data_IF_930839682667
#
_entry.id   IF_930839682667
#
_cell.length_a   1.000
_cell.length_b   1.000
_cell.length_c   1.000
_cell.angle_alpha   90.00
_cell.angle_beta   90.00
_cell.angle_gamma   90.00
#
_symmetry.space_group_name_H-M   'P 1'
#
loop_
_entity.id
_entity.type
_entity.pdbx_description
1 polymer ?
#
# COMPACT_ATOMS: atom_id res chain seq x y z
N UNK A 1 -18.05 -11.79 -16.72
CA UNK A 1 -16.80 -11.74 -16.33
C UNK A 1 -16.84 -11.18 -15.02
N UNK A 2 -16.81 -10.26 -14.81
CA UNK A 2 -16.52 -8.68 -13.69
C UNK A 2 -17.52 -9.66 -12.49
N UNK A 3 -18.42 -10.19 -12.80
CA UNK A 3 -19.64 -10.50 -11.76
C UNK A 3 -19.04 -11.86 -11.50
N UNK A 4 -17.96 -12.13 -12.13
CA UNK A 4 -17.77 -13.90 -11.96
C UNK A 4 -16.55 -13.89 -10.44
N UNK A 5 -15.74 -13.14 -11.11
CA UNK A 5 -14.69 -12.46 -10.15
C UNK A 5 -14.81 -12.13 -9.05
N UNK A 6 -15.82 -11.33 -9.00
CA UNK A 6 -16.80 -10.48 -7.72
C UNK A 6 -17.42 -11.84 -6.63
N UNK A 7 -17.92 -12.81 -7.14
CA UNK A 7 -18.81 -13.71 -6.77
C UNK A 7 -17.39 -14.99 -6.46
N UNK A 8 -16.82 -15.41 -6.60
CA UNK A 8 -15.53 -15.89 -6.41
C UNK A 8 -14.62 -15.74 -5.10
N UNK A 9 -14.57 -14.28 -5.13
CA UNK A 9 -13.64 -13.19 -4.05
C UNK A 9 -14.31 -13.78 -2.92
N UNK A 10 -15.67 -13.32 -2.89
CA UNK A 10 -16.55 -13.23 -1.94
C UNK A 10 -16.82 -14.47 -1.38
N UNK A 11 -17.25 -15.27 -2.08
CA UNK A 11 -16.97 -17.02 -1.18
C UNK A 11 -16.31 -17.37 -0.96
N UNK A 12 -14.86 -16.86 -1.10
CA UNK A 12 -13.76 -17.12 -0.58
C UNK A 12 -13.26 -16.66 0.88
N UNK A 13 -13.37 -15.57 0.67
CA UNK A 13 -13.71 -14.37 1.70
C UNK A 13 -14.96 -14.69 3.06
N UNK A 14 -16.07 -15.76 2.85
CA UNK A 14 -16.86 -15.73 3.30
C UNK A 14 -16.36 -17.54 4.17
N UNK A 15 -15.61 -18.04 3.47
CA UNK A 15 -15.06 -19.50 4.04
C UNK A 15 -13.82 -19.28 4.67
N UNK A 16 -13.11 -18.12 4.19
CA UNK A 16 -11.85 -17.84 5.12
C UNK A 16 -12.49 -17.65 6.47
N UNK A 17 -13.50 -16.27 7.10
CA UNK A 17 -14.20 -16.22 8.08
C UNK A 17 -15.17 -16.90 8.97
N UNK A 18 -15.74 -17.86 7.80
CA UNK A 18 -16.59 -19.47 8.50
C UNK A 18 -15.39 -20.23 9.44
N UNK A 19 -14.44 -20.25 8.08
CA UNK A 19 -13.55 -21.33 9.30
C UNK A 19 -12.62 -21.33 10.33
N UNK A 20 -12.58 -19.98 10.65
CA UNK A 20 -12.08 -18.86 11.44
C UNK A 20 -12.91 -19.10 12.96
N UNK A 21 -14.15 -18.62 12.47
CA UNK A 21 -15.22 -18.84 13.18
C UNK A 21 -14.88 -20.46 14.03
N UNK A 22 -15.11 -21.58 13.12
CA UNK A 22 -15.59 -22.67 13.05
C UNK A 22 -14.22 -23.19 13.98
N UNK A 23 -12.94 -22.69 14.08
CA UNK A 23 -12.28 -23.31 14.60
C UNK A 23 -12.15 -22.82 15.76
N UNK A 24 -12.52 -21.57 16.14
CA UNK A 24 -12.46 -21.07 17.50
C UNK A 24 -13.34 -21.20 18.47
N UNK A 25 -14.43 -22.13 18.23
CA UNK A 25 -15.77 -22.66 18.55
C UNK A 25 -15.45 -24.12 19.44
N UNK A 26 -14.53 -24.48 18.14
CA UNK A 26 -14.40 -26.27 18.41
C UNK A 26 -12.79 -26.22 19.47
N UNK A 27 -11.85 -25.54 19.68
CA UNK A 27 -10.94 -25.33 20.38
C UNK A 27 -11.15 -24.54 21.56
N UNK A 28 -12.31 -23.78 21.75
CA UNK A 28 -12.76 -23.06 22.85
C UNK A 28 -11.84 -21.68 23.16
N UNK A 29 -11.31 -20.80 21.55
CA UNK A 29 -10.29 -19.99 21.43
C UNK A 29 -11.12 -19.16 21.14
N UNK A 30 -10.18 -17.74 21.11
CA UNK A 30 -10.99 -16.59 20.14
C UNK A 30 -10.66 -16.81 18.67
N UNK A 31 -11.29 -16.23 17.98
CA UNK A 31 -11.03 -16.18 16.66
C UNK A 31 -10.32 -15.35 15.79
N UNK A 32 -9.37 -15.55 15.17
CA UNK A 32 -8.62 -15.52 14.79
C UNK A 32 -8.78 -14.95 13.39
N UNK A 33 -8.69 -13.75 12.70
CA UNK A 33 -9.13 -12.93 11.61
C UNK A 33 -8.21 -12.93 10.33
N UNK A 34 -8.57 -13.10 9.50
CA UNK A 34 -7.79 -13.08 8.21
C UNK A 34 -7.61 -11.74 7.97
N UNK A 35 -6.88 -11.43 7.12
CA UNK A 35 -7.13 -10.25 6.80
C UNK A 35 -6.95 -10.77 5.41
N UNK A 36 -7.42 -11.12 4.22
CA UNK A 36 -8.22 -11.23 2.84
C UNK A 36 -7.19 -10.30 1.27
N UNK A 37 -6.00 -10.40 1.02
CA UNK A 37 -5.67 -9.79 -0.03
C UNK A 37 -6.66 -10.59 -1.25
N UNK A 38 -7.02 -9.15 -2.00
CA UNK A 38 -7.38 -9.64 -3.49
C UNK A 38 -6.39 -9.48 -4.90
N UNK A 39 -6.02 -10.59 -5.58
CA UNK A 39 -4.94 -10.30 -6.20
C UNK A 39 -5.74 -10.19 -7.60
N UNK A 40 -6.10 -8.98 -8.07
CA UNK A 40 -6.90 -9.32 -9.13
C UNK A 40 -6.60 -8.02 -10.83
N UNK A 41 -5.30 -7.24 -10.22
CA UNK A 41 -4.53 -6.75 -10.88
C UNK A 41 -5.03 -5.54 -11.42
N UNK A 42 -6.23 -4.95 -10.35
CA UNK A 42 -7.10 -4.25 -11.17
C UNK A 42 -8.34 -4.49 -12.36
N UNK A 43 -8.21 -5.80 -13.03
CA UNK A 43 -9.29 -6.03 -13.76
C UNK A 43 -9.90 -5.88 -12.76
N UNK A 44 -11.27 -6.31 -13.66
CA UNK A 44 -12.67 -6.32 -13.77
C UNK A 44 -13.42 -5.41 -12.17
N UNK A 45 -12.42 -4.10 -12.30
CA UNK A 45 -12.60 -2.93 -11.72
C UNK A 45 -13.17 -3.58 -9.55
N UNK A 46 -11.43 -4.44 -9.14
CA UNK A 46 -11.54 -4.91 -7.87
C UNK A 46 -12.01 -4.29 -7.09
N UNK A 47 -11.20 -2.68 -6.90
CA UNK A 47 -12.08 -1.53 -6.11
C UNK A 47 -13.94 -1.19 -5.86
N UNK A 48 -13.71 -1.73 -6.59
CA UNK A 48 -16.02 -1.30 -6.57
C UNK A 48 -16.68 -2.53 -5.98
N UNK A 49 -15.56 -3.37 -5.60
CA UNK A 49 -16.45 -4.67 -5.11
C UNK A 49 -15.50 -5.23 -4.27
N UNK A 50 -14.01 -5.29 -4.17
CA UNK A 50 -13.17 -5.49 -2.90
C UNK A 50 -13.53 -5.97 -1.54
N UNK A 51 -13.96 -4.55 -0.85
CA UNK A 51 -14.66 -4.40 0.48
C UNK A 51 -15.45 -5.13 0.74
N UNK A 52 -16.31 -5.59 -0.17
CA UNK A 52 -17.21 -7.13 0.29
C UNK A 52 -17.15 -8.01 0.71
N UNK A 53 -15.48 -8.63 0.10
CA UNK A 53 -14.84 -9.89 -0.40
C UNK A 53 -13.53 -9.71 0.17
N UNK A 54 -12.76 -8.70 0.50
CA UNK A 54 -12.06 -8.99 0.99
C UNK A 54 -11.51 -7.49 2.27
N UNK A 55 -10.30 -7.02 2.64
CA UNK A 55 -9.63 -6.25 3.24
C UNK A 55 -8.38 -5.17 2.29
N UNK A 56 -7.42 -6.00 1.41
CA UNK A 56 -7.24 -5.12 0.22
C UNK A 56 -7.23 -5.58 -1.14
N UNK A 57 -6.99 -5.01 -2.14
CA UNK A 57 -7.25 -5.67 -3.38
C UNK A 57 -6.59 -4.74 -3.99
N UNK A 58 -4.93 -5.27 -4.92
CA UNK A 58 -4.27 -4.98 -5.90
C UNK A 58 -5.11 -4.13 -7.20
N UNK A 59 -4.80 -3.21 -7.26
CA UNK A 59 -5.43 -1.85 -8.38
C UNK A 59 -4.60 -1.80 -9.87
N UNK A 60 -3.68 -2.76 -10.14
CA UNK A 60 -2.72 -2.71 -11.22
C UNK A 60 -2.23 -3.77 -11.29
N UNK A 61 -1.31 -4.25 -12.02
CA UNK A 61 -0.54 -5.21 -12.57
C UNK A 61 0.08 -4.99 -12.03
N UNK A 62 1.18 -5.86 -11.53
CA UNK A 62 2.56 -6.37 -11.18
C UNK A 62 3.56 -4.79 -11.08
N UNK A 63 3.86 -4.74 -9.86
CA UNK A 63 5.04 -3.50 -10.10
C UNK A 63 6.68 -4.01 -10.60
N UNK A 64 7.64 -3.42 -10.91
CA UNK A 64 8.44 -3.59 -11.26
C UNK A 64 9.40 -2.76 -10.87
N UNK A 65 10.53 -2.65 -10.35
CA UNK A 65 12.26 -1.99 -9.17
C UNK A 65 12.42 -1.01 -10.65
N UNK A 66 11.55 -0.21 -11.41
CA UNK A 66 12.13 1.02 -11.65
C UNK A 66 11.17 1.98 -11.50
N UNK A 67 11.39 3.39 -11.70
CA UNK A 67 11.07 4.68 -11.88
C UNK A 67 9.26 4.62 -12.55
N UNK A 68 9.59 4.27 -14.25
CA UNK A 68 8.38 4.03 -14.48
C UNK A 68 7.21 3.55 -14.13
N UNK A 69 7.47 2.05 -13.18
CA UNK A 69 6.69 1.22 -12.75
C UNK A 69 6.05 1.70 -11.66
N UNK A 70 6.50 2.43 -10.72
CA UNK A 70 6.47 3.09 -9.42
C UNK A 70 5.35 4.40 -9.97
N UNK A 71 5.66 5.30 -11.01
CA UNK A 71 5.56 6.50 -11.55
C UNK A 71 3.63 5.95 -11.69
N UNK A 72 3.75 4.79 -13.06
CA UNK A 72 2.07 4.80 -13.67
C UNK A 72 1.39 3.98 -12.74
N UNK A 73 1.90 3.21 -11.52
CA UNK A 73 1.15 2.67 -10.50
C UNK A 73 0.52 3.87 -9.74
N UNK A 74 0.90 4.97 -9.19
CA UNK A 74 0.71 5.93 -8.79
C UNK A 74 -0.22 6.83 -9.33
N UNK A 75 -0.27 6.98 -10.72
CA UNK A 75 -0.94 8.10 -11.17
C UNK A 75 -2.70 6.56 -11.45
N UNK A 76 -2.77 5.68 -11.39
CA UNK A 76 -3.63 4.73 -11.42
C UNK A 76 -4.22 4.55 -9.55
N UNK A 77 -3.60 4.33 -8.69
CA UNK A 77 -4.22 4.42 -7.43
C UNK A 77 -4.50 5.62 -6.40
N UNK A 78 -3.67 7.10 -6.91
CA UNK A 78 -4.29 7.94 -6.15
C UNK A 78 -5.47 8.86 -6.85
N UNK A 79 -6.28 8.19 -8.03
CA UNK A 79 -7.05 8.46 -8.28
C UNK A 79 -8.80 7.55 -7.50
N UNK A 80 -8.06 6.56 -6.89
CA UNK A 80 -8.86 5.55 -6.28
C UNK A 80 -9.49 6.17 -5.06
N UNK A 81 -9.17 7.11 -4.29
CA UNK A 81 -9.28 7.33 -2.58
C UNK A 81 -10.67 6.89 -2.29
N UNK A 82 -11.62 7.29 -3.19
CA UNK A 82 -13.07 7.11 -2.66
C UNK A 82 -13.41 5.57 -2.30
N UNK A 83 -12.50 4.75 -2.81
CA UNK A 83 -13.02 2.87 -2.86
C UNK A 83 -11.91 2.39 -1.25
N UNK A 84 -11.31 3.05 -0.45
CA UNK A 84 -10.30 2.85 0.28
C UNK A 84 -11.28 3.71 1.70
N UNK A 85 -10.79 2.64 2.50
CA UNK A 85 -11.10 3.46 4.03
C UNK A 85 -10.69 2.65 4.86
N UNK A 86 -10.52 2.72 6.38
CA UNK A 86 -10.24 1.87 7.90
C UNK A 86 -11.08 0.70 6.98
N UNK A 87 -10.26 -0.47 7.68
CA UNK A 87 -9.94 -1.86 7.26
C UNK A 87 -9.99 -2.32 5.75
N UNK A 88 -10.23 -1.69 4.77
CA UNK A 88 -10.40 -1.77 3.28
C UNK A 88 -9.44 -0.56 2.32
N UNK A 89 -8.73 -1.60 1.64
CA UNK A 89 -7.38 -0.82 1.05
C UNK A 89 -6.97 -0.89 -0.29
N UNK A 90 -7.02 0.24 -0.77
CA UNK A 90 -6.05 -0.18 -2.45
C UNK A 90 -4.88 -0.01 -2.30
N UNK A 91 -4.81 -1.39 -3.25
CA UNK A 91 -3.10 -2.43 -2.90
C UNK A 91 -2.15 -1.77 -4.16
N UNK A 92 -1.50 -0.74 -3.84
CA UNK A 92 -0.72 -0.14 -5.89
C UNK A 92 0.44 -1.50 -5.74
N UNK A 93 0.56 -2.60 -4.79
CA UNK A 93 1.37 -3.70 -5.21
C UNK A 93 2.69 -3.38 -4.17
N UNK A 94 3.94 -4.00 -3.78
CA UNK A 94 4.55 -4.11 -2.59
C UNK A 94 5.27 -3.08 -2.94
N UNK A 95 6.20 -2.59 -1.38
CA UNK A 95 7.63 -1.85 -1.84
C UNK A 95 8.67 -2.35 -2.82
N UNK A 96 9.52 -1.49 -3.79
CA UNK A 96 10.52 -1.90 -4.76
C UNK A 96 11.55 -0.76 -4.21
N UNK A 97 11.62 -0.73 -3.03
CA UNK A 97 12.39 0.88 -2.34
C UNK A 97 14.04 -0.06 -2.10
N UNK A 98 14.84 0.56 -2.29
CA UNK A 98 16.68 0.01 -2.63
C UNK A 98 16.77 -1.30 -3.89
N UNK A 99 15.67 -1.53 -4.37
CA UNK A 99 15.93 -2.53 -5.58
C UNK A 99 15.76 -1.95 -7.03
N UNK A 100 16.30 -2.87 -7.52
CA UNK A 100 16.58 -2.08 -9.07
C UNK A 100 17.44 -1.28 -9.50
N UNK A 101 16.92 -0.38 -10.19
CA UNK A 101 17.32 0.60 -10.97
C UNK A 101 17.14 2.44 -10.20
N UNK A 102 16.16 1.97 -9.10
CA UNK A 102 15.69 2.84 -8.30
C UNK A 102 16.87 4.23 -7.69
N UNK A 103 16.74 5.15 -8.39
CA UNK A 103 17.63 6.41 -7.38
C UNK A 103 17.14 6.67 -6.12
N UNK A 104 17.88 6.79 -5.14
CA UNK A 104 17.99 7.22 -3.85
C UNK A 104 16.55 8.30 -3.58
N UNK A 105 16.14 9.48 -4.38
CA UNK A 105 15.10 10.44 -4.70
C UNK A 105 14.11 9.78 -4.98
N UNK A 106 14.44 8.51 -5.78
CA UNK A 106 12.80 7.89 -6.35
C UNK A 106 12.43 6.77 -5.42
N UNK A 107 13.48 6.36 -4.85
CA UNK A 107 13.11 5.21 -3.71
C UNK A 107 12.63 6.15 -2.44
N UNK A 108 13.12 7.59 -1.74
CA UNK A 108 12.18 8.48 -0.81
C UNK A 108 10.44 8.56 -1.25
N UNK A 109 10.55 8.82 -2.72
CA UNK A 109 9.71 9.16 -3.61
C UNK A 109 8.26 8.34 -3.38
N UNK A 110 9.02 7.11 -3.97
CA UNK A 110 8.22 5.90 -3.73
C UNK A 110 7.37 5.36 -2.63
N UNK A 111 8.50 5.47 -1.45
CA UNK A 111 7.95 5.00 0.03
C UNK A 111 7.34 6.21 0.91
N UNK A 112 7.81 7.72 0.34
CA UNK A 112 6.53 8.74 0.40
C UNK A 112 5.09 8.28 -0.22
N UNK A 113 4.76 8.21 -1.06
CA UNK A 113 3.47 8.06 -2.19
C UNK A 113 2.70 6.98 -1.33
N UNK A 114 3.23 5.91 -1.42
CA UNK A 114 2.68 4.50 -0.85
C UNK A 114 2.32 4.86 0.38
N UNK A 115 2.68 5.76 1.56
CA UNK A 115 2.31 6.51 2.73
C UNK A 115 1.29 7.26 2.80
N UNK A 116 1.42 7.48 1.82
CA UNK A 116 0.71 9.15 1.51
C UNK A 116 -0.74 7.95 0.88
N UNK A 117 -1.06 7.21 0.21
CA UNK A 117 -1.89 6.33 -0.44
C UNK A 117 -2.66 5.28 0.46
N UNK A 118 -1.83 5.64 1.66
CA UNK A 118 -2.43 4.45 2.59
C UNK A 118 -2.28 2.85 2.50
N UNK A 119 -1.10 2.94 1.42
CA UNK A 119 -1.07 1.09 1.06
C UNK A 119 -0.59 0.24 1.64
N UNK A 120 -0.74 -1.27 1.94
CA UNK A 120 0.20 -2.29 2.56
C UNK A 120 1.62 -2.07 2.08
N UNK A 121 2.21 -1.80 3.22
CA UNK A 121 3.56 -1.23 3.12
C UNK A 121 4.08 -2.99 3.20
N UNK A 122 4.55 -3.87 1.84
CA UNK A 122 4.49 -5.31 1.70
C UNK A 122 6.26 -4.96 1.76
N UNK A 123 6.89 -5.28 1.95
CA UNK A 123 8.42 -4.85 1.46
C UNK A 123 8.71 -6.49 0.38
N UNK A 124 9.16 -5.79 -0.47
CA UNK A 124 9.61 -6.50 -1.90
C UNK A 124 11.29 -6.99 -1.88
N UNK A 125 11.75 -6.90 -0.20
CA UNK A 125 13.36 -6.81 -0.06
C UNK A 125 13.87 -7.78 0.26
N UNK A 126 15.15 -8.68 -0.01
CA UNK A 126 15.90 -9.23 0.78
C UNK A 126 16.38 -8.89 2.29
N UNK A 127 15.18 -8.92 3.44
CA UNK A 127 15.84 -8.61 4.80
C UNK A 127 16.80 -8.84 5.20
N UNK A 128 18.00 -10.03 4.86
CA UNK A 128 18.79 -10.26 5.09
C UNK A 128 20.17 -9.24 5.28
N UNK A 129 19.38 -8.38 4.13
CA UNK A 129 20.19 -7.00 3.31
C UNK A 129 20.81 -6.15 4.45
N UNK A 130 19.61 -6.33 5.11
CA UNK A 130 19.55 -5.15 6.57
C UNK A 130 20.24 -5.63 7.42
N UNK A 131 20.75 -6.81 7.44
CA UNK A 131 21.45 -7.30 8.78
C UNK A 131 23.45 -7.34 8.79
N UNK A 132 23.91 -6.83 9.68
CA UNK A 132 25.28 -7.10 9.66
C UNK A 132 25.28 -8.45 9.72
N UNK A 133 27.08 -9.03 10.30
CA UNK A 133 27.49 -10.04 10.52
C UNK A 133 27.42 -10.59 11.54
N UNK A 134 26.99 -9.47 12.42
CA UNK A 134 26.99 -9.78 14.31
C UNK A 134 25.42 -9.94 14.31
N UNK A 135 24.54 -9.95 13.47
CA UNK A 135 23.37 -10.17 13.84
C UNK A 135 22.06 -8.87 13.70
N UNK A 136 22.72 -8.18 14.02
CA UNK A 136 22.28 -6.37 14.26
C UNK A 136 21.67 -5.85 13.11
N UNK A 137 20.64 -5.01 13.09
CA UNK A 137 20.39 -3.99 11.71
C UNK A 137 21.55 -3.27 11.35
N UNK A 138 21.15 -3.34 10.46
CA UNK A 138 22.20 -1.83 9.80
C UNK A 138 21.82 -0.67 9.50
N UNK A 139 21.88 0.12 10.94
CA UNK A 139 21.16 1.30 10.95
C UNK A 139 21.65 2.31 9.98
N UNK A 140 23.12 1.96 8.97
CA UNK A 140 23.46 2.91 8.38
C UNK A 140 22.63 2.69 6.96
N UNK A 141 22.59 2.02 6.66
CA UNK A 141 21.74 1.01 5.49
C UNK A 141 20.73 2.64 4.97
N UNK A 142 20.94 3.22 3.87
CA UNK A 142 19.94 4.22 3.24
C UNK A 142 18.37 3.67 2.70
N UNK A 143 18.48 2.18 2.58
CA UNK A 143 17.17 1.42 1.98
C UNK A 143 16.74 1.53 3.31
N UNK A 144 17.02 0.63 4.24
CA UNK A 144 16.96 0.52 5.47
C UNK A 144 16.02 1.96 6.44
N UNK A 145 16.97 2.92 6.33
CA UNK A 145 16.21 4.34 6.44
C UNK A 145 15.12 4.95 6.22
N UNK A 146 14.93 4.39 4.89
CA UNK A 146 14.04 5.00 3.97
C UNK A 146 12.56 4.21 5.08
N UNK A 147 12.60 2.66 4.60
CA UNK A 147 11.61 1.59 5.15
C UNK A 147 11.35 1.84 6.61
N UNK A 148 12.10 2.32 7.38
CA UNK A 148 11.51 2.32 9.36
C UNK A 148 11.80 4.55 9.24
N UNK A 149 11.76 5.00 8.27
CA UNK A 149 11.32 6.47 8.84
C UNK A 149 9.97 6.72 9.59
N UNK A 150 9.87 7.05 11.16
CA UNK A 150 8.90 6.72 12.03
C UNK A 150 7.52 7.90 11.58
N UNK A 151 8.01 9.14 10.70
CA UNK A 151 7.21 10.45 10.91
C UNK A 151 6.11 9.50 9.15
N UNK A 152 6.71 8.84 8.11
CA UNK A 152 6.27 8.58 7.24
C UNK A 152 5.36 7.35 7.21
N UNK A 153 6.02 6.55 7.93
CA UNK A 153 4.76 4.91 8.76
C UNK A 153 4.07 5.77 9.53
N UNK A 154 3.74 6.82 10.07
CA UNK A 154 2.41 7.18 10.85
C UNK A 154 1.69 7.96 10.17
N UNK A 155 2.25 8.28 9.44
CA UNK A 155 1.44 9.39 8.09
C UNK A 155 0.60 8.12 8.00
N UNK A 156 0.99 6.76 7.03
CA UNK A 156 0.80 5.74 6.78
C UNK A 156 -0.17 4.98 7.29
N UNK A 157 -0.41 5.02 8.89
CA UNK A 157 -0.66 4.29 9.92
C UNK A 157 -1.46 4.83 10.94
N UNK A 158 -1.61 6.07 10.04
CA UNK A 158 -3.02 6.64 10.83
C UNK A 158 -4.84 6.44 10.96
N UNK A 159 -4.88 6.43 12.03
CA UNK A 159 -6.26 5.78 12.28
C UNK A 159 -7.82 6.37 11.70
N UNK A 160 -7.57 7.17 10.77
CA UNK A 160 -8.33 7.70 10.16
C UNK A 160 -8.42 6.78 8.91
N UNK A 161 -7.60 6.09 8.44
CA UNK A 161 -7.47 5.20 7.66
C UNK A 161 -7.89 5.79 6.47
N UNK A 162 -8.10 6.97 5.64
CA UNK A 162 -8.10 7.63 4.47
C UNK A 162 -6.86 7.82 3.63
N UNK A 163 -6.84 7.35 2.50
CA UNK A 163 -6.11 7.75 1.37
C UNK A 163 -5.75 9.27 0.86
N UNK A 164 -4.88 9.31 0.67
CA UNK A 164 -4.51 10.92 0.14
C UNK A 164 -5.37 11.59 -1.38
N UNK A 165 -5.49 12.49 -1.43
CA UNK A 165 -6.44 13.29 -2.41
C UNK A 165 -5.31 13.97 -3.14
N UNK A 166 -5.11 13.81 -4.48
CA UNK A 166 -4.70 15.22 -5.52
C UNK A 166 -5.68 16.01 -6.03
N UNK A 167 -4.83 17.20 -5.24
CA UNK A 167 -5.51 18.19 -5.24
C UNK A 167 -4.96 19.33 -6.19
N UNK A 168 -3.87 18.93 -6.68
CA UNK A 168 -3.62 20.08 -7.57
C UNK A 168 -2.17 18.39 -8.57
N UNK A 169 -2.10 18.89 -9.96
CA UNK A 169 -1.36 18.19 -10.86
C UNK A 169 -1.04 19.13 -11.95
N UNK A 170 0.37 19.16 -12.19
CA UNK A 170 0.80 19.56 -13.76
C UNK A 170 1.72 18.15 -14.39
N UNK A 171 2.23 19.02 -15.39
CA UNK A 171 2.89 17.74 -16.00
C UNK A 171 4.55 17.61 -14.77
N UNK A 172 4.79 18.22 -14.14
CA UNK A 172 5.83 17.95 -13.42
C UNK A 172 6.12 18.01 -11.82
N UNK A 173 4.58 18.00 -11.42
CA UNK A 173 4.39 18.38 -9.83
C UNK A 173 2.76 18.00 -9.43
N UNK A 174 2.67 17.10 -8.61
CA UNK A 174 1.31 16.81 -7.85
C UNK A 174 1.52 17.70 -6.61
N UNK A 175 0.57 18.02 -5.99
CA UNK A 175 -0.08 18.26 -4.25
C UNK A 175 -1.01 17.62 -3.92
N UNK A 176 -0.67 16.77 -2.97
CA UNK A 176 -1.46 15.72 -2.44
C UNK A 176 -1.62 16.33 -0.78
N UNK A 177 -3.10 15.86 -0.47
CA UNK A 177 -3.40 16.28 1.11
C UNK A 177 -4.03 14.67 1.40
N UNK A 178 -3.51 14.48 3.12
CA UNK A 178 -4.36 13.36 3.32
C UNK A 178 -4.65 14.19 4.67
N UNK A 179 -6.27 13.86 5.45
CA UNK A 179 -5.83 14.16 6.46
C UNK A 179 -5.86 12.93 7.73
N UNK A 180 -5.68 13.64 8.63
CA UNK A 180 -5.40 12.80 9.48
C UNK A 180 -6.48 12.64 11.02
N UNK A 181 -6.62 11.66 11.76
CA UNK A 181 -7.22 11.16 12.65
C UNK A 181 -7.21 12.62 13.79
N UNK A 182 -6.46 12.98 13.66
CA UNK A 182 -5.81 14.04 15.41
C UNK A 182 -7.04 15.83 14.61
N UNK A 183 -7.30 15.70 13.27
CA UNK A 183 -7.77 16.96 12.40
C UNK A 183 -6.44 17.57 11.71
N UNK A 184 -5.20 17.12 11.80
CA UNK A 184 -3.81 17.81 11.16
C UNK A 184 -4.48 17.32 9.53
N UNK A 185 -3.74 17.69 9.00
CA UNK A 185 -3.66 17.40 7.55
C UNK A 185 -1.65 17.17 7.11
N UNK A 186 -2.06 15.59 6.35
CA UNK A 186 -0.13 15.96 5.84
C UNK A 186 -0.17 16.52 4.56
N UNK A 187 0.45 17.49 4.24
CA UNK A 187 0.83 17.71 2.84
C UNK A 187 2.01 17.31 2.26
N UNK A 188 2.10 16.49 0.99
CA UNK A 188 3.32 16.16 -0.13
C UNK A 188 3.27 17.08 -1.62
N UNK A 189 4.38 17.77 -1.67
CA UNK A 189 4.61 18.17 -2.63
C UNK A 189 5.45 17.14 -3.69
N UNK A 190 4.94 16.66 -4.28
CA UNK A 190 5.57 15.91 -5.45
C UNK A 190 6.34 16.14 -6.80
N UNK A 191 7.56 16.25 -6.79
CA UNK A 191 8.08 16.59 -8.04
C UNK A 191 8.32 15.64 -9.10
N UNK A 192 7.60 15.40 -10.12
CA UNK A 192 7.63 14.48 -11.46
C UNK A 192 8.72 14.38 -12.55
N UNK A 193 9.13 15.86 -12.49
CA UNK A 193 10.30 16.10 -13.23
C UNK A 193 11.41 15.64 -12.81
N UNK A 194 12.22 15.90 -14.25
CA UNK A 194 13.79 15.52 -13.78
C UNK A 194 14.82 16.71 -13.48
N UNK A 195 14.20 17.55 -13.07
CA UNK A 195 14.78 19.04 -12.39
C UNK A 195 14.93 19.29 -11.35
N UNK A 196 15.86 19.67 -10.64
CA UNK A 196 15.67 20.08 -8.88
C UNK A 196 15.21 21.32 -9.11
N UNK A 197 14.00 21.90 -8.05
CA UNK A 197 14.01 22.65 -8.20
C UNK A 197 13.17 23.39 -7.09
#
# INVERSE_FOLDING_TARGET
RQDSAAIQYAKMGRELMRATAEYADRNGTEERPIVYSICEWGRNLSWRWGAAAGNLWRTTPDIQANWKSVLGIYEVNVNLFKYSGKGNWNDPDMLEVGNGDLTAEENRSHFTLWCFMAAPLILGNDVREFIREDGTADTENETLKILTDRDMIAIDQDSLGEQCRRIKTTIIADTLIKPLENGDVAVCFFNKGSDTR
#
